data_IF_231308504102
#
_entry.id   IF_231308504102
#
_cell.length_a   1.000
_cell.length_b   1.000
_cell.length_c   1.000
_cell.angle_alpha   90.00
_cell.angle_beta   90.00
_cell.angle_gamma   90.00
#
_symmetry.space_group_name_H-M   'P 1'
#
loop_
_entity.id
_entity.type
_entity.pdbx_description
1 polymer ?
#
# COMPACT_ATOMS: atom_id res chain seq x y z
N UNK A 1 -62.74 37.29 -24.97
CA UNK A 1 -62.17 37.83 -23.71
C UNK A 1 -61.83 36.56 -22.95
N UNK A 2 -60.86 36.00 -22.50
CA UNK A 2 -59.81 35.30 -21.67
C UNK A 2 -60.09 34.13 -22.51
N UNK A 3 -58.62 33.16 -22.36
CA UNK A 3 -57.34 33.10 -21.37
C UNK A 3 -56.25 32.57 -22.40
N UNK A 4 -54.99 32.95 -22.13
CA UNK A 4 -53.76 32.19 -21.75
C UNK A 4 -53.45 31.12 -22.90
N UNK A 5 -52.48 31.82 -23.31
CA UNK A 5 -51.06 30.48 -23.64
C UNK A 5 -50.64 29.56 -22.88
N UNK A 6 -50.53 28.53 -23.25
CA UNK A 6 -50.10 27.57 -22.62
C UNK A 6 -48.80 27.11 -23.27
N UNK A 7 -47.48 28.21 -22.87
CA UNK A 7 -46.19 27.69 -23.24
C UNK A 7 -45.04 26.27 -22.67
N UNK A 8 -45.98 24.86 -23.24
CA UNK A 8 -45.44 23.94 -22.84
C UNK A 8 -43.78 24.33 -22.98
N UNK A 9 -43.03 24.21 -21.75
CA UNK A 9 -41.33 24.11 -22.09
C UNK A 9 -41.37 22.53 -21.90
N UNK A 10 -40.92 22.04 -23.06
CA UNK A 10 -40.27 20.63 -23.26
C UNK A 10 -38.85 21.04 -22.72
N UNK A 11 -38.50 20.38 -21.30
CA UNK A 11 -37.42 20.30 -20.39
C UNK A 11 -36.92 19.00 -21.48
N UNK A 12 -35.97 19.40 -22.43
CA UNK A 12 -34.84 18.28 -23.41
C UNK A 12 -33.83 18.29 -21.83
N UNK A 13 -34.58 16.84 -21.08
CA UNK A 13 -33.16 16.54 -20.09
C UNK A 13 -32.01 15.71 -21.49
N UNK A 14 -31.23 16.76 -21.89
CA UNK A 14 -30.30 16.02 -22.33
C UNK A 14 -28.73 15.50 -21.34
N UNK A 15 -29.58 14.63 -21.23
CA UNK A 15 -28.49 13.29 -20.39
C UNK A 15 -27.76 12.83 -21.33
N UNK A 16 -26.46 13.63 -21.18
CA UNK A 16 -25.00 13.45 -21.88
C UNK A 16 -24.29 12.13 -21.30
N UNK A 17 -24.46 10.88 -21.96
CA UNK A 17 -24.00 9.98 -21.69
C UNK A 17 -22.35 10.57 -21.91
N UNK A 18 -21.66 10.64 -20.20
CA UNK A 18 -20.48 10.90 -19.95
C UNK A 18 -19.59 9.74 -20.70
N UNK A 19 -19.00 9.57 -21.35
CA UNK A 19 -18.27 8.27 -21.72
C UNK A 19 -17.43 8.16 -20.68
N UNK A 20 -17.20 7.19 -19.79
CA UNK A 20 -16.23 6.78 -18.72
C UNK A 20 -15.11 6.49 -19.89
N UNK A 21 -14.10 6.94 -19.95
CA UNK A 21 -12.56 6.83 -21.08
C UNK A 21 -11.70 6.46 -19.85
N UNK A 22 -11.44 5.13 -19.13
CA UNK A 22 -9.98 4.76 -18.80
C UNK A 22 -8.73 5.37 -19.20
N UNK A 23 -8.87 6.31 -18.80
CA UNK A 23 -7.30 7.21 -18.97
C UNK A 23 -6.03 5.97 -19.94
N UNK A 24 -5.69 5.63 -20.79
CA UNK A 24 -4.45 4.47 -20.64
C UNK A 24 -3.54 5.30 -21.01
N UNK A 25 -2.29 5.05 -19.74
CA UNK A 25 -1.15 5.54 -20.06
C UNK A 25 0.00 4.17 -20.74
N UNK A 26 0.28 4.93 -21.45
CA UNK A 26 1.78 4.38 -22.06
C UNK A 26 3.24 4.68 -21.69
N UNK A 27 4.06 3.10 -21.72
CA UNK A 27 5.48 3.28 -20.94
C UNK A 27 6.11 3.98 -21.28
N UNK A 28 6.04 5.00 -21.43
CA UNK A 28 6.91 6.48 -21.33
C UNK A 28 6.43 7.81 -20.46
N UNK A 29 7.75 8.60 -19.95
CA UNK A 29 7.50 9.19 -18.85
C UNK A 29 6.62 10.71 -19.23
N UNK A 30 6.65 10.72 -20.48
CA UNK A 30 5.76 11.95 -20.86
C UNK A 30 4.18 11.60 -20.68
N UNK A 31 3.85 10.32 -20.90
CA UNK A 31 2.27 9.87 -20.34
C UNK A 31 1.96 9.63 -19.09
N UNK A 32 3.23 9.06 -18.19
CA UNK A 32 2.62 8.69 -16.92
C UNK A 32 2.91 9.78 -16.12
N UNK A 33 3.53 11.02 -16.60
CA UNK A 33 3.61 12.22 -15.64
C UNK A 33 2.51 12.86 -15.39
N UNK A 34 1.48 13.01 -16.41
CA UNK A 34 0.31 13.04 -16.30
C UNK A 34 -0.84 12.18 -15.49
N UNK A 35 -0.62 11.32 -15.03
CA UNK A 35 -1.52 11.20 -13.88
C UNK A 35 -1.71 11.85 -13.30
N UNK A 36 -3.31 12.27 -12.68
CA UNK A 36 -3.58 12.97 -11.53
C UNK A 36 -3.62 12.15 -10.42
N UNK A 37 -3.17 13.18 -9.39
CA UNK A 37 -3.45 12.95 -7.95
C UNK A 37 -4.73 12.20 -8.14
N UNK A 38 -4.97 10.91 -7.01
CA UNK A 38 -6.54 10.35 -6.37
C UNK A 38 -7.01 11.33 -5.47
N UNK A 39 -8.10 11.94 -6.11
CA UNK A 39 -8.71 12.56 -4.85
C UNK A 39 -9.01 12.48 -3.51
N UNK A 40 -9.28 10.96 -3.62
CA UNK A 40 -9.39 10.16 -2.03
C UNK A 40 -7.96 9.82 -1.57
N UNK A 41 -6.92 10.13 -1.99
CA UNK A 41 -5.46 9.56 -1.33
C UNK A 41 -5.04 11.45 -0.91
N UNK A 42 -5.19 13.05 -2.03
CA UNK A 42 -5.58 13.76 -1.74
C UNK A 42 -6.12 13.69 -0.14
N UNK A 43 -7.50 13.99 -0.11
CA UNK A 43 -8.12 14.16 0.88
C UNK A 43 -8.54 13.43 1.84
N UNK A 44 -7.50 12.28 1.76
CA UNK A 44 -7.31 11.60 3.08
C UNK A 44 -6.11 12.02 4.01
N UNK A 45 -5.18 12.74 4.03
CA UNK A 45 -4.09 13.71 4.61
C UNK A 45 -3.75 12.78 5.67
N UNK A 46 -3.89 11.90 6.35
CA UNK A 46 -3.28 10.62 7.48
C UNK A 46 -3.08 9.24 7.18
N UNK A 47 -2.48 8.63 6.76
CA UNK A 47 -2.08 7.33 7.06
C UNK A 47 -0.93 6.37 7.96
N UNK A 48 -1.60 5.17 8.21
CA UNK A 48 -0.81 4.58 9.02
C UNK A 48 -0.10 3.50 8.11
N UNK A 49 1.01 3.57 8.42
CA UNK A 49 1.79 2.32 7.79
C UNK A 49 2.59 1.51 8.69
N UNK A 50 2.73 -0.04 8.27
CA UNK A 50 3.21 -0.68 9.04
C UNK A 50 4.18 -1.83 8.64
N UNK A 51 5.52 -1.98 9.43
CA UNK A 51 6.03 -2.70 9.33
C UNK A 51 6.01 -4.47 9.78
N UNK A 52 5.37 -5.25 9.05
CA UNK A 52 5.37 -6.63 9.61
C UNK A 52 5.99 -7.60 8.84
N UNK A 53 6.75 -8.33 9.36
CA UNK A 53 6.64 -9.70 8.67
C UNK A 53 7.74 -10.09 9.21
N UNK A 54 8.30 -11.69 8.37
CA UNK A 54 9.17 -12.73 9.03
C UNK A 54 10.42 -11.79 10.13
N UNK A 55 10.32 -10.66 9.64
CA UNK A 55 11.76 -10.02 10.57
C UNK A 55 11.31 -10.03 12.02
N UNK A 56 9.74 -9.31 12.37
CA UNK A 56 9.18 -9.44 13.48
C UNK A 56 9.25 -11.06 14.24
N UNK A 57 9.46 -11.76 14.00
CA UNK A 57 9.06 -13.45 14.61
C UNK A 57 10.55 -12.83 15.44
N UNK A 58 11.58 -12.92 15.84
CA UNK A 58 12.62 -12.53 16.63
C UNK A 58 12.73 -11.27 17.12
N UNK A 59 12.02 -10.59 16.73
CA UNK A 59 11.87 -8.97 17.60
C UNK A 59 12.64 -8.84 17.78
N UNK A 60 13.96 -8.68 17.46
CA UNK A 60 15.10 -8.47 18.02
C UNK A 60 15.62 -7.13 16.39
N UNK A 61 16.22 -6.00 17.21
CA UNK A 61 16.52 -4.97 16.28
C UNK A 61 15.89 -3.49 15.64
N UNK A 62 15.63 -4.20 14.10
CA UNK A 62 14.94 -3.91 13.34
C UNK A 62 14.32 -4.54 12.14
N UNK A 63 12.97 -4.17 11.08
CA UNK A 63 13.17 -4.70 9.89
C UNK A 63 14.53 -5.21 9.34
N UNK A 64 15.75 -4.64 9.37
CA UNK A 64 17.03 -4.60 9.14
C UNK A 64 17.60 -5.62 9.85
N UNK A 65 17.09 -6.42 10.71
CA UNK A 65 17.46 -7.58 11.20
C UNK A 65 18.24 -8.72 10.85
N UNK A 66 17.70 -8.85 9.35
CA UNK A 66 18.71 -10.00 8.64
C UNK A 66 19.82 -9.29 8.19
N UNK A 67 20.22 -7.74 8.00
CA UNK A 67 21.49 -7.32 7.62
C UNK A 67 21.97 -7.16 9.05
N UNK A 68 21.82 -6.75 10.09
CA UNK A 68 22.19 -7.10 11.41
C UNK A 68 23.03 -7.91 11.85
N UNK A 69 22.19 -9.11 11.37
CA UNK A 69 22.93 -10.24 11.73
C UNK A 69 24.05 -10.93 10.66
N UNK A 70 23.57 -11.00 9.36
CA UNK A 70 24.47 -12.06 7.79
C UNK A 70 24.68 -10.88 7.28
N UNK A 71 24.61 -9.39 6.90
CA UNK A 71 25.48 -8.46 6.17
C UNK A 71 27.05 -7.91 6.43
N UNK A 72 27.84 -7.11 5.85
CA UNK A 72 29.10 -7.32 5.58
C UNK A 72 29.51 -6.94 6.98
N UNK A 73 28.93 -6.09 7.99
CA UNK A 73 29.66 -5.65 9.12
C UNK A 73 28.27 -5.92 10.73
N UNK A 74 28.43 -7.73 10.62
CA UNK A 74 27.29 -7.49 11.48
C UNK A 74 27.31 -6.93 13.03
N UNK A 75 26.08 -6.56 14.06
CA UNK A 75 25.77 -6.09 14.64
C UNK A 75 26.20 -7.30 15.94
N UNK A 76 27.17 -6.66 16.81
CA UNK A 76 27.57 -7.89 17.75
C UNK A 76 26.25 -8.31 18.59
N UNK A 77 25.50 -7.37 19.55
CA UNK A 77 24.42 -7.59 20.13
C UNK A 77 23.12 -8.63 19.25
N UNK A 78 23.00 -8.62 18.03
CA UNK A 78 21.84 -9.03 17.02
C UNK A 78 22.69 -10.75 17.14
N UNK A 79 24.17 -10.50 16.39
CA UNK A 79 24.49 -12.35 16.11
C UNK A 79 24.72 -12.81 17.73
N UNK A 80 24.90 -12.21 18.75
CA UNK A 80 24.70 -12.94 20.36
C UNK A 80 23.50 -13.39 20.97
N UNK A 81 21.93 -12.26 20.34
CA UNK A 81 21.40 -12.82 20.62
C UNK A 81 20.63 -13.91 19.92
N UNK A 82 20.72 -14.05 18.39
CA UNK A 82 20.57 -15.04 17.49
C UNK A 82 21.24 -16.29 17.95
N UNK A 83 22.41 -16.44 17.96
CA UNK A 83 23.81 -17.66 18.68
C UNK A 83 22.53 -18.31 19.81
N UNK A 84 21.94 -17.47 20.64
CA UNK A 84 21.76 -17.62 22.31
C UNK A 84 20.36 -18.35 21.93
N UNK A 85 19.76 -17.76 20.77
CA UNK A 85 18.20 -18.33 21.19
C UNK A 85 17.95 -19.40 19.62
N UNK A 86 18.14 -19.19 19.06
CA UNK A 86 18.29 -20.34 17.82
C UNK A 86 19.20 -21.31 17.50
N UNK A 87 19.02 -22.71 16.97
CA UNK A 87 19.91 -23.07 16.74
C UNK A 87 21.02 -23.05 15.61
N UNK A 88 22.48 -23.54 15.75
CA UNK A 88 23.58 -23.05 15.04
C UNK A 88 23.40 -22.90 13.52
N UNK A 89 22.62 -23.46 12.83
CA UNK A 89 22.25 -23.68 11.31
C UNK A 89 20.53 -22.91 10.80
N UNK A 90 20.34 -22.57 12.23
CA UNK A 90 19.20 -21.45 11.86
C UNK A 90 19.64 -20.48 10.50
N UNK A 91 18.47 -20.53 9.66
CA UNK A 91 18.47 -19.03 8.61
C UNK A 91 17.56 -18.13 8.67
N UNK A 92 17.50 -17.11 8.03
CA UNK A 92 16.46 -15.96 8.00
C UNK A 92 14.92 -16.93 7.42
N UNK A 93 15.20 -17.80 6.25
CA UNK A 93 13.59 -18.23 6.15
C UNK A 93 13.54 -19.16 7.03
N UNK A 94 14.18 -19.77 7.83
CA UNK A 94 13.29 -20.30 8.86
C UNK A 94 12.49 -20.05 9.62
N UNK A 95 12.64 -18.27 10.04
CA UNK A 95 11.21 -17.66 10.37
C UNK A 95 9.59 -17.56 9.88
N UNK A 96 10.20 -17.77 8.03
CA UNK A 96 8.65 -17.91 7.48
C UNK A 96 7.97 -18.89 7.98
N UNK A 97 8.15 -20.00 9.12
CA UNK A 97 7.04 -21.24 9.42
C UNK A 97 6.67 -20.93 10.88
N UNK A 98 7.63 -19.71 11.31
CA UNK A 98 7.18 -19.53 12.36
C UNK A 98 6.18 -17.90 12.43
N UNK A 99 6.42 -17.22 11.38
CA UNK A 99 4.90 -16.12 11.39
C UNK A 99 4.22 -16.69 10.61
N UNK A 100 3.16 -16.68 11.96
CA UNK A 100 2.01 -17.39 11.79
C UNK A 100 0.65 -16.37 12.03
N UNK A 101 0.96 -15.05 12.43
CA UNK A 101 -0.24 -14.16 12.67
C UNK A 101 -1.00 -14.73 13.24
N UNK A 102 -0.85 -15.37 14.45
CA UNK A 102 -1.97 -15.93 15.18
C UNK A 102 -3.39 -15.85 15.67
N UNK A 103 -2.89 -14.47 16.28
CA UNK A 103 -4.04 -13.18 16.52
C UNK A 103 -4.23 -11.78 15.73
N UNK A 104 -3.94 -12.06 14.45
CA UNK A 104 -4.49 -11.01 13.67
C UNK A 104 -6.31 -11.35 12.97
N UNK A 105 -6.56 -10.25 13.60
CA UNK A 105 -8.13 -9.98 13.43
C UNK A 105 -8.46 -9.21 11.79
#
# INVERSE_FOLDING_TARGET
>A
MYSCTAWIFTNLIFSSLIPFTKQQYKPEWSSLDQRPLPAWYDESKIGIFIHWGVFSVPSVYSEWMWWAWKGDNPNPDTVAFMNKNYPPDWTYADFASQFRAEFYS
#
